data_IF_716669395607
#
_entry.id   IF_716669395607
#
_cell.length_a   1.000
_cell.length_b   1.000
_cell.length_c   1.000
_cell.angle_alpha   90.00
_cell.angle_beta   90.00
_cell.angle_gamma   90.00
#
_symmetry.space_group_name_H-M   'P 1'
#
loop_
_entity.id
_entity.type
_entity.pdbx_description
1 polymer ?
#
# COMPACT_ATOMS: atom_id res chain seq x y z
N UNK A 1 1.22 27.14 9.76
CA UNK A 1 1.81 27.46 8.54
C UNK A 1 0.73 27.10 7.51
N UNK A 2 0.10 27.92 6.64
CA UNK A 2 -0.45 27.38 5.64
C UNK A 2 0.06 27.09 4.32
N UNK A 3 0.09 25.60 3.88
CA UNK A 3 0.80 25.29 2.96
C UNK A 3 1.07 26.09 1.47
N UNK A 4 2.06 26.22 1.02
CA UNK A 4 2.11 27.09 0.27
C UNK A 4 1.56 26.29 -1.61
N UNK A 5 1.12 25.08 -1.51
CA UNK A 5 0.58 24.40 -2.27
C UNK A 5 -0.72 24.09 -2.17
N UNK A 6 -1.49 23.52 -3.06
CA UNK A 6 -2.48 22.46 -2.89
C UNK A 6 -2.36 21.06 -2.02
N UNK A 7 -2.72 21.06 -1.25
CA UNK A 7 -2.80 19.75 -0.51
C UNK A 7 -4.26 19.05 -0.64
N UNK A 8 -4.22 17.86 -0.92
CA UNK A 8 -5.26 16.85 -0.64
C UNK A 8 -5.02 16.21 0.37
N UNK A 9 -6.40 15.89 0.84
CA UNK A 9 -6.69 15.09 1.98
C UNK A 9 -6.81 13.77 1.93
N UNK A 10 -6.20 12.96 1.98
CA UNK A 10 -6.92 11.25 2.12
C UNK A 10 -7.37 10.97 3.31
N UNK A 11 -8.44 10.08 2.84
CA UNK A 11 -9.45 9.53 3.92
C UNK A 11 -9.05 8.12 3.69
N UNK A 12 -7.99 7.30 4.98
CA UNK A 12 -7.70 6.08 5.41
C UNK A 12 -8.54 5.47 5.58
N UNK A 13 -8.80 4.06 4.72
CA UNK A 13 -9.69 2.78 5.39
C UNK A 13 -8.87 1.71 5.44
N UNK A 14 -9.20 0.86 6.47
CA UNK A 14 -7.85 -0.39 6.76
C UNK A 14 -8.62 -1.05 7.94
N UNK A 15 -7.95 -2.42 7.85
CA UNK A 15 -8.46 -3.72 8.37
C UNK A 15 -7.91 -3.70 9.52
N UNK A 16 -7.80 -2.45 9.80
CA UNK A 16 -6.73 -2.95 11.55
C UNK A 16 -7.60 -3.74 12.72
N UNK A 17 -6.96 -4.79 13.26
CA UNK A 17 -7.52 -5.04 14.50
C UNK A 17 -7.56 -6.62 13.54
N UNK A 18 -8.05 -7.96 15.09
CA UNK A 18 -8.83 -8.64 14.58
C UNK A 18 -9.45 -9.43 13.89
N UNK A 19 -10.08 -9.20 12.69
CA UNK A 19 -11.14 -8.96 11.64
C UNK A 19 -11.46 -10.65 11.51
N UNK A 20 -10.28 -11.43 11.26
CA UNK A 20 -10.65 -12.79 11.32
C UNK A 20 -11.38 -13.15 12.55
N UNK A 21 -11.73 -12.87 13.53
CA UNK A 21 -12.68 -13.12 14.63
C UNK A 21 -13.74 -13.05 14.24
N UNK A 22 -14.31 -11.87 13.14
CA UNK A 22 -15.92 -11.51 12.99
C UNK A 22 -16.32 -11.80 11.71
N UNK A 23 -15.52 -12.64 10.93
CA UNK A 23 -15.54 -12.90 9.24
C UNK A 23 -15.89 -11.40 8.42
N UNK A 24 -15.28 -11.74 7.00
CA UNK A 24 -15.93 -10.59 6.15
C UNK A 24 -17.06 -9.90 5.36
N UNK A 25 -18.27 -11.02 6.31
CA UNK A 25 -19.50 -10.36 6.05
C UNK A 25 -19.61 -9.12 6.89
N UNK A 26 -18.95 -9.17 8.08
CA UNK A 26 -18.80 -7.85 8.92
C UNK A 26 -17.88 -6.97 8.71
N UNK A 27 -17.07 -6.74 7.86
CA UNK A 27 -15.89 -6.08 7.38
C UNK A 27 -16.60 -4.64 6.65
N UNK A 28 -17.78 -5.76 5.92
CA UNK A 28 -18.74 -4.20 4.61
C UNK A 28 -19.36 -3.54 5.24
N UNK A 29 -20.04 -3.43 6.41
CA UNK A 29 -20.68 -2.65 6.74
C UNK A 29 -19.47 -1.61 7.57
N UNK A 30 -19.05 -1.74 8.43
CA UNK A 30 -17.90 -1.53 8.85
C UNK A 30 -16.79 -0.27 7.71
N UNK A 31 -16.38 -0.96 6.07
CA UNK A 31 -16.26 -0.13 5.30
C UNK A 31 -17.06 0.96 5.15
N UNK A 32 -18.38 0.43 4.72
CA UNK A 32 -19.24 1.37 4.01
C UNK A 32 -19.46 2.69 5.04
N UNK A 33 -19.29 2.32 6.54
CA UNK A 33 -19.70 3.56 7.23
C UNK A 33 -18.07 4.26 7.29
N UNK A 34 -17.14 4.07 7.39
CA UNK A 34 -16.25 4.67 7.57
C UNK A 34 -15.85 5.12 6.22
N UNK A 35 -15.95 4.74 4.99
CA UNK A 35 -16.21 6.02 4.15
C UNK A 35 -17.22 6.52 3.92
N UNK A 36 -18.38 6.63 4.08
CA UNK A 36 -19.42 7.60 4.34
C UNK A 36 -19.06 8.48 5.28
N UNK A 37 -18.30 8.37 6.23
CA UNK A 37 -18.23 9.97 7.19
C UNK A 37 -16.73 9.92 7.01
N UNK A 38 -15.90 9.89 5.89
CA UNK A 38 -14.93 10.37 5.85
C UNK A 38 -15.06 11.36 4.47
N UNK A 39 -16.06 11.19 3.83
CA UNK A 39 -16.68 11.62 2.29
C UNK A 39 -17.52 12.41 2.77
N UNK A 40 -18.34 12.59 4.27
CA UNK A 40 -19.01 13.65 4.55
C UNK A 40 -18.37 14.73 5.20
N UNK A 41 -17.31 14.34 5.71
CA UNK A 41 -15.87 15.34 6.49
C UNK A 41 -15.31 16.03 5.47
N UNK A 42 -15.28 15.39 4.15
CA UNK A 42 -14.57 16.42 2.89
C UNK A 42 -13.18 16.01 2.54
N UNK A 43 -13.31 15.07 3.01
CA UNK A 43 -12.20 14.41 2.51
C UNK A 43 -12.05 14.11 0.76
N UNK A 44 -10.48 14.59 -0.42
CA UNK A 44 -10.81 14.65 -1.38
C UNK A 44 -10.25 13.70 -2.10
N UNK A 45 -9.76 12.55 -1.34
CA UNK A 45 -10.10 11.18 -2.30
C UNK A 45 -10.32 9.88 -1.07
N UNK A 46 -10.41 8.88 -1.22
CA UNK A 46 -10.23 7.53 0.15
C UNK A 46 -8.79 7.09 -0.68
N UNK A 47 -8.27 6.75 0.16
CA UNK A 47 -6.97 5.71 0.49
C UNK A 47 -7.55 4.18 1.25
N UNK A 48 -7.96 3.12 0.26
CA UNK A 48 -7.79 1.55 1.08
C UNK A 48 -6.57 1.18 1.26
N UNK A 49 -5.92 1.22 2.52
CA UNK A 49 -4.61 0.41 2.83
C UNK A 49 -4.77 -0.17 3.71
N UNK A 50 -3.95 -1.16 4.26
CA UNK A 50 -3.61 -1.87 5.40
C UNK A 50 -4.83 -2.74 5.30
N UNK A 51 -5.45 -3.22 4.40
CA UNK A 51 -6.10 -4.32 4.63
C UNK A 51 -5.19 -6.08 4.15
N UNK A 52 -6.06 -6.67 5.12
CA UNK A 52 -5.09 -7.89 5.14
C UNK A 52 -5.40 -8.77 3.91
N UNK A 53 -4.35 -9.87 3.90
CA UNK A 53 -3.70 -10.55 2.58
C UNK A 53 -5.39 -11.77 1.82
N UNK A 54 -6.56 -11.27 2.95
CA UNK A 54 -6.76 -12.01 1.79
C UNK A 54 -7.98 -11.48 0.78
N UNK A 55 -8.11 -12.12 -0.38
CA UNK A 55 -8.50 -11.21 -1.98
C UNK A 55 -10.11 -10.53 -1.38
N UNK A 56 -10.93 -11.86 -0.92
CA UNK A 56 -12.15 -11.24 -0.23
C UNK A 56 -11.93 -9.89 0.46
N UNK A 57 -11.71 -9.01 1.25
CA UNK A 57 -11.59 -8.59 1.66
C UNK A 57 -10.94 -6.96 1.17
N UNK A 58 -10.04 -7.48 -0.04
CA UNK A 58 -10.09 -6.11 -0.34
C UNK A 58 -10.92 -5.96 -1.72
N UNK A 59 -11.57 -6.93 -2.02
CA UNK A 59 -12.75 -7.12 -3.20
C UNK A 59 -14.02 -6.19 -1.91
N UNK A 60 -14.35 -6.45 -0.85
CA UNK A 60 -15.08 -6.04 -0.43
C UNK A 60 -15.27 -4.42 0.10
N UNK A 61 -13.91 -4.26 0.45
CA UNK A 61 -13.56 -2.81 0.59
C UNK A 61 -13.64 -2.13 -0.94
N UNK A 62 -13.38 -2.60 -1.99
CA UNK A 62 -13.82 -2.06 -3.05
C UNK A 62 -14.97 -1.78 -3.68
N UNK A 63 -15.71 -2.74 -3.16
CA UNK A 63 -17.00 -2.63 -3.61
C UNK A 63 -18.03 -1.53 -2.36
N UNK A 64 -17.48 -1.43 -1.90
CA UNK A 64 -17.95 -0.41 -0.26
C UNK A 64 -17.53 1.54 -1.08
N UNK A 65 -16.75 1.17 -2.43
CA UNK A 65 -16.36 2.82 -3.00
C UNK A 65 -16.94 2.97 -3.99
N UNK A 66 -18.25 1.84 -4.67
CA UNK A 66 -19.13 2.37 -6.28
C UNK A 66 -19.53 3.24 -6.25
N UNK A 67 -20.24 3.65 -4.88
CA UNK A 67 -20.92 4.99 -4.92
C UNK A 67 -21.08 6.00 -4.73
N UNK A 68 -19.31 6.17 -4.26
CA UNK A 68 -18.92 7.42 -3.82
C UNK A 68 -18.37 8.32 -5.82
N UNK A 69 -18.04 9.53 -5.63
CA UNK A 69 -17.99 10.44 -6.54
C UNK A 69 -16.88 10.94 -6.24
N UNK A 70 -15.68 10.43 -5.35
CA UNK A 70 -14.76 10.95 -5.56
C UNK A 70 -13.37 9.75 -5.15
N UNK A 71 -12.08 10.49 -6.08
CA UNK A 71 -11.06 9.28 -6.69
C UNK A 71 -10.92 8.55 -5.32
N UNK A 72 -10.68 6.73 -5.44
CA UNK A 72 -10.39 6.09 -4.81
C UNK A 72 -8.59 5.54 -5.48
N UNK A 73 -7.98 5.20 -4.17
CA UNK A 73 -6.52 4.80 -4.62
C UNK A 73 -6.56 3.58 -3.59
N UNK A 74 -5.92 2.42 -4.12
CA UNK A 74 -6.27 1.32 -3.73
C UNK A 74 -4.26 0.83 -3.30
N UNK A 75 -4.30 0.01 -2.16
CA UNK A 75 -2.72 -0.10 -1.68
C UNK A 75 -2.74 -1.45 -1.30
N UNK A 76 -1.39 -1.70 -1.80
CA UNK A 76 -1.55 -3.23 -1.50
C UNK A 76 -0.14 -4.08 -0.75
N UNK A 77 0.05 -4.50 0.28
CA UNK A 77 1.15 -4.95 0.94
C UNK A 77 2.04 -5.96 -0.28
N UNK A 78 3.29 -6.01 -0.34
CA UNK A 78 4.05 -7.18 -0.70
C UNK A 78 5.53 -8.21 0.06
N UNK A 79 5.20 -9.27 0.12
CA UNK A 79 6.60 -9.67 0.34
C UNK A 79 7.52 -10.73 -0.07
N UNK A 80 8.71 -11.32 -0.03
CA UNK A 80 9.27 -12.15 -0.59
C UNK A 80 9.21 -13.27 -0.10
N UNK A 81 8.66 -14.50 -0.52
CA UNK A 81 8.58 -15.62 0.50
C UNK A 81 10.14 -16.17 0.27
N UNK A 82 10.43 -16.74 1.50
CA UNK A 82 11.71 -16.73 1.41
C UNK A 82 12.29 -18.23 0.61
N UNK A 83 11.37 -18.64 0.35
CA UNK A 83 11.29 -20.46 -0.40
C UNK A 83 11.59 -20.65 -1.27
N UNK A 84 10.29 -20.02 -2.10
CA UNK A 84 9.85 -19.87 -3.21
C UNK A 84 11.14 -18.33 -4.34
N UNK A 85 11.13 -17.62 -3.50
CA UNK A 85 11.36 -16.20 -3.70
C UNK A 85 10.60 -15.26 -4.52
N UNK A 86 9.44 -15.44 -4.78
CA UNK A 86 8.19 -14.87 -5.76
C UNK A 86 8.26 -13.89 -4.33
N UNK A 87 6.77 -12.73 -4.72
CA UNK A 87 6.54 -12.13 -4.68
C UNK A 87 5.34 -12.19 -4.29
N UNK A 88 4.12 -11.88 -2.78
CA UNK A 88 3.04 -12.93 -2.28
C UNK A 88 2.67 -11.36 -1.93
N UNK A 89 1.29 -11.35 -1.81
CA UNK A 89 0.54 -10.37 -1.36
C UNK A 89 0.54 -10.42 0.09
N UNK A 90 1.07 -9.48 0.82
CA UNK A 90 0.39 -9.58 2.31
C UNK A 90 1.81 -8.70 2.97
N UNK A 91 1.07 -8.73 4.01
CA UNK A 91 2.81 -7.88 4.97
C UNK A 91 3.61 -9.17 4.99
N UNK A 92 5.05 -8.65 5.74
CA UNK A 92 6.42 -9.32 5.79
C UNK A 92 6.28 -10.23 7.36
N UNK A 93 5.63 -9.77 8.20
CA UNK A 93 5.18 -10.44 9.72
C UNK A 93 4.43 -11.90 8.98
N UNK A 94 3.77 -11.66 8.11
CA UNK A 94 2.44 -12.84 7.81
C UNK A 94 3.37 -13.74 7.16
N UNK A 95 4.09 -13.29 6.27
CA UNK A 95 4.59 -14.36 5.30
C UNK A 95 6.23 -14.90 5.76
N UNK A 96 6.47 -14.23 6.37
CA UNK A 96 8.07 -14.69 6.60
C UNK A 96 7.76 -16.00 7.90
N UNK A 97 6.64 -15.47 8.69
CA UNK A 97 6.54 -16.53 9.97
C UNK A 97 5.26 -17.51 9.11
N UNK A 98 4.82 -17.85 7.83
CA UNK A 98 3.72 -18.62 7.73
C UNK A 98 4.71 -20.17 7.49
N UNK A 99 3.69 -20.56 8.69
CA UNK A 99 4.47 -22.55 8.29
C UNK A 99 3.90 -23.30 7.23
N UNK A 100 3.18 -22.63 6.91
CA UNK A 100 2.40 -23.50 5.28
C UNK A 100 0.80 -23.52 5.84
N UNK A 101 0.32 -22.64 6.68
CA UNK A 101 -1.02 -23.42 7.34
C UNK A 101 -1.66 -21.66 6.56
N UNK A 102 -0.91 -20.67 5.92
CA UNK A 102 -1.88 -19.79 5.21
C UNK A 102 -1.58 -19.77 4.06
N UNK A 103 -2.08 -19.19 2.88
CA UNK A 103 -2.59 -19.37 1.30
C UNK A 103 -2.36 -18.07 1.35
N UNK A 104 -0.55 -17.76 0.49
CA UNK A 104 -0.71 -16.21 0.05
C UNK A 104 -1.00 -16.47 -1.03
N UNK A 105 -1.49 -15.61 -2.30
CA UNK A 105 -1.76 -15.58 -3.51
C UNK A 105 -0.33 -14.50 -4.15
N UNK A 106 0.10 -15.26 -5.16
CA UNK A 106 1.32 -14.29 -5.91
C UNK A 106 0.64 -12.58 -6.21
N UNK A 107 1.37 -12.24 -5.95
CA UNK A 107 1.38 -10.40 -5.80
C UNK A 107 0.64 -10.10 -7.74
N UNK A 108 1.50 -10.69 -8.30
CA UNK A 108 1.21 -10.31 -9.90
C UNK A 108 -0.22 -11.21 -10.08
N UNK A 109 -0.75 -12.34 -9.66
CA UNK A 109 -1.76 -12.57 -9.55
C UNK A 109 -3.17 -11.78 -9.11
N UNK A 110 -3.05 -10.85 -7.49
CA UNK A 110 -3.69 -10.41 -6.91
C UNK A 110 -4.08 -8.82 -7.52
N UNK A 111 -2.59 -8.35 -8.12
CA UNK A 111 -2.92 -6.91 -9.41
C UNK A 111 -3.37 -7.04 -10.50
N UNK A 112 -3.58 -8.23 -10.98
CA UNK A 112 -4.06 -9.05 -12.11
C UNK A 112 -5.63 -8.93 -11.89
N UNK A 113 -5.96 -9.31 -10.80
CA UNK A 113 -7.12 -9.26 -10.72
C UNK A 113 -7.96 -7.99 -10.24
N UNK A 114 -7.17 -7.38 -9.60
CA UNK A 114 -7.64 -5.82 -9.13
C UNK A 114 -8.05 -5.24 -9.72
N UNK A 115 -7.22 -5.04 -10.76
CA UNK A 115 -6.81 -4.30 -12.17
C UNK A 115 -8.11 -4.60 -13.08
N UNK A 116 -8.90 -6.14 -13.10
CA UNK A 116 -10.18 -5.89 -13.74
C UNK A 116 -11.29 -5.25 -13.03
N UNK A 117 -11.42 -4.59 -11.43
CA UNK A 117 -12.24 -3.99 -11.13
C UNK A 117 -11.82 -2.68 -10.80
N UNK A 118 -10.90 -2.17 -10.71
CA UNK A 118 -9.87 -0.91 -10.44
C UNK A 118 -9.29 -0.42 -11.25
N UNK A 119 -9.35 0.70 -11.89
CA UNK A 119 -8.81 1.46 -12.82
C UNK A 119 -8.43 2.60 -12.46
N UNK A 120 -8.46 3.02 -11.14
CA UNK A 120 -7.88 3.88 -10.38
C UNK A 120 -6.21 3.56 -9.81
N UNK A 121 -5.87 4.18 -9.32
CA UNK A 121 -4.27 3.82 -8.91
C UNK A 121 -4.39 2.84 -7.55
N UNK A 122 -3.03 2.57 -7.86
CA UNK A 122 -2.61 1.20 -7.19
C UNK A 122 -1.35 1.48 -6.88
N UNK A 123 -0.89 1.07 -5.56
CA UNK A 123 0.29 1.23 -4.99
C UNK A 123 0.38 0.64 -4.13
N UNK A 124 1.99 -0.17 -3.71
CA UNK A 124 2.49 -0.76 -2.87
C UNK A 124 2.70 0.39 -2.24
N UNK A 125 2.39 -0.73 -0.76
CA UNK A 125 2.53 0.24 0.74
C UNK A 125 3.23 -0.80 1.73
N UNK A 126 3.83 -0.57 2.60
CA UNK A 126 4.01 -1.63 4.13
C UNK A 126 5.04 -2.34 3.93
N UNK A 127 5.73 -2.32 3.07
CA UNK A 127 6.37 -3.32 2.22
C UNK A 127 7.73 -3.32 2.28
N UNK A 128 9.22 -4.04 2.36
CA UNK A 128 10.12 -3.55 2.68
C UNK A 128 11.02 -2.62 1.37
N UNK A 129 11.93 -2.16 1.57
CA UNK A 129 12.56 -1.53 0.86
C UNK A 129 12.88 -2.25 -0.18
N UNK A 130 13.64 -3.06 -0.20
CA UNK A 130 14.46 -4.65 -0.86
C UNK A 130 13.39 -5.09 -1.78
N UNK A 131 12.09 -4.97 -1.47
CA UNK A 131 11.14 -5.60 -2.45
C UNK A 131 9.96 -5.16 -3.41
N UNK A 132 10.74 -3.50 -2.55
CA UNK A 132 9.48 -2.79 -3.38
C UNK A 132 9.76 -2.46 -4.87
N UNK A 133 10.82 -2.20 -5.20
CA UNK A 133 11.34 -2.61 -6.80
C UNK A 133 10.76 -3.32 -8.07
N UNK A 134 10.76 -4.26 -7.06
CA UNK A 134 10.03 -5.47 -7.69
C UNK A 134 8.74 -5.66 -7.77
N UNK A 135 7.80 -4.95 -6.69
CA UNK A 135 6.53 -4.76 -6.88
C UNK A 135 6.11 -3.93 -7.79
N UNK A 136 6.99 -3.04 -7.86
CA UNK A 136 6.41 -1.95 -8.78
C UNK A 136 6.49 -2.17 -9.98
N UNK A 137 7.64 -3.30 -10.55
CA UNK A 137 7.66 -3.64 -11.92
C UNK A 137 6.54 -4.27 -12.37
N UNK A 138 6.01 -5.38 -10.95
CA UNK A 138 4.42 -6.12 -11.04
C UNK A 138 3.74 -5.43 -11.44
N UNK A 139 2.98 -4.30 -10.46
CA UNK A 139 2.17 -3.46 -10.78
C UNK A 139 2.49 -2.72 -12.10
N UNK A 140 3.51 -2.60 -12.68
CA UNK A 140 3.64 -1.99 -14.42
C UNK A 140 3.19 -2.74 -15.36
N UNK A 141 3.35 -4.19 -14.98
CA UNK A 141 3.16 -5.35 -16.02
C UNK A 141 1.56 -5.84 -16.17
N UNK A 142 0.57 -5.73 -14.85
CA UNK A 142 -0.12 -5.99 -14.18
C UNK A 142 -1.40 -5.19 -14.23
N UNK A 143 -1.11 -3.43 -14.61
CA UNK A 143 -2.02 -2.53 -14.38
C UNK A 143 -1.71 -1.51 -14.93
N UNK A 144 -2.79 -0.95 -16.58
CA UNK A 144 -2.42 0.16 -16.92
C UNK A 144 -2.83 1.24 -16.11
N UNK A 145 -2.88 1.84 -15.45
CA UNK A 145 -3.46 3.00 -14.54
C UNK A 145 -2.06 3.59 -13.89
N UNK A 146 -2.67 4.61 -13.00
CA UNK A 146 -1.69 5.04 -12.10
C UNK A 146 -0.79 4.05 -11.10
N UNK A 147 0.13 4.29 -11.02
CA UNK A 147 0.99 3.59 -10.01
C UNK A 147 1.87 3.69 -9.15
N UNK A 148 1.86 3.68 -7.90
CA UNK A 148 2.86 4.25 -6.68
C UNK A 148 3.57 2.75 -5.77
N UNK A 149 3.94 3.96 -5.00
CA UNK A 149 4.71 3.33 -3.66
C UNK A 149 4.76 3.64 -2.96
N UNK A 150 4.61 3.57 -1.61
CA UNK A 150 4.73 4.34 -0.16
C UNK A 150 5.48 3.19 1.30
N UNK A 151 6.69 2.78 0.91
CA UNK A 151 7.30 1.69 1.79
C UNK A 151 7.76 2.06 3.06
N UNK A 152 7.88 0.96 3.74
CA UNK A 152 8.49 1.20 5.34
C UNK A 152 10.13 1.71 5.22
N UNK A 153 9.94 2.42 6.42
CA UNK A 153 11.94 2.63 6.23
C UNK A 153 12.46 1.32 7.41
N UNK A 154 12.14 0.66 7.77
CA UNK A 154 12.44 -0.23 8.39
C UNK A 154 12.05 -1.80 7.82
N UNK A 155 12.33 -2.96 8.94
CA UNK A 155 12.52 -4.30 8.36
C UNK A 155 11.96 -4.70 9.67
N UNK A 156 10.92 -6.29 9.62
CA UNK A 156 10.39 -6.80 10.32
C UNK A 156 11.83 -7.51 10.92
N UNK A 157 11.67 -7.95 12.39
CA UNK A 157 12.68 -8.64 12.64
C UNK A 157 11.58 -9.07 14.12
N UNK A 158 11.65 -10.66 14.33
CA UNK A 158 10.75 -10.96 15.62
C UNK A 158 11.56 -10.58 16.53
N UNK A 159 10.51 -9.98 17.58
CA UNK A 159 8.81 -9.69 17.72
C UNK A 159 8.50 -8.70 16.75
N UNK A 160 9.72 -7.86 16.81
CA UNK A 160 9.18 -6.69 16.18
C UNK A 160 10.04 -5.53 15.09
N UNK A 161 9.31 -4.67 14.39
CA UNK A 161 9.94 -3.73 13.78
C UNK A 161 10.63 -2.79 14.04
N UNK A 162 12.01 -2.64 13.14
CA UNK A 162 12.89 -2.01 13.66
C UNK A 162 13.06 -1.08 12.72
N UNK A 163 13.14 0.06 13.11
CA UNK A 163 12.64 1.81 12.37
C UNK A 163 14.36 2.57 12.57
N UNK A 164 15.29 2.10 13.61
CA UNK A 164 16.10 3.20 13.70
C UNK A 164 16.84 3.13 12.78
N UNK A 165 18.21 3.95 12.60
CA UNK A 165 19.13 4.49 11.36
C UNK A 165 19.04 3.20 10.34
N UNK A 166 17.27 2.84 10.01
CA UNK A 166 17.70 1.94 8.81
C UNK A 166 17.88 2.39 7.24
N UNK A 167 17.59 3.64 7.00
CA UNK A 167 17.84 4.44 5.98
C UNK A 167 18.35 5.83 6.06
N UNK A 168 19.18 6.66 5.32
CA UNK A 168 19.48 7.93 5.31
C UNK A 168 18.61 8.96 3.96
N UNK A 169 18.03 9.93 3.78
CA UNK A 169 17.52 10.57 2.77
C UNK A 169 17.56 9.96 1.52
N UNK A 170 19.46 10.31 1.28
CA UNK A 170 20.05 10.04 0.34
C UNK A 170 19.72 8.76 -0.57
N UNK A 171 19.87 7.94 0.61
CA UNK A 171 19.24 6.39 0.25
C UNK A 171 17.75 5.92 -0.32
N UNK A 172 16.82 7.15 0.54
CA UNK A 172 15.68 6.55 0.13
C UNK A 172 15.40 7.38 -0.93
N UNK A 173 15.49 8.32 -1.40
CA UNK A 173 15.56 9.33 -2.57
C UNK A 173 16.34 7.96 -3.64
N UNK A 174 17.23 7.53 -3.81
CA UNK A 174 18.00 6.78 -4.63
C UNK A 174 16.80 5.33 -4.62
N UNK A 175 16.30 4.95 -3.80
CA UNK A 175 15.35 3.85 -3.89
C UNK A 175 13.72 4.36 -5.05
N UNK A 176 13.41 5.75 -4.68
CA UNK A 176 12.38 6.35 -4.92
C UNK A 176 12.79 6.74 -6.83
N UNK A 177 14.04 7.14 -7.04
CA UNK A 177 14.10 6.89 -8.20
C UNK A 177 14.15 5.71 -9.06
N UNK A 178 14.52 4.58 -8.13
CA UNK A 178 14.51 3.62 -8.88
C UNK A 178 12.82 2.96 -9.32
N UNK A 179 11.58 3.47 -8.18
CA UNK A 179 10.16 3.40 -8.35
C UNK A 179 10.04 4.48 -10.06
N UNK A 180 10.49 5.20 -9.82
CA UNK A 180 10.24 6.38 -10.43
C UNK A 180 10.74 5.57 -11.87
N UNK A 181 12.06 5.21 -12.00
CA UNK A 181 12.10 4.49 -13.27
C UNK A 181 11.14 3.54 -14.00
N UNK A 182 10.52 2.58 -13.10
CA UNK A 182 10.11 1.60 -13.11
C UNK A 182 8.37 2.01 -13.52
N UNK A 183 7.85 3.71 -13.52
CA UNK A 183 6.85 4.08 -13.86
C UNK A 183 5.84 4.19 -12.42
N UNK A 184 6.36 4.03 -11.39
CA UNK A 184 5.80 4.89 -10.89
C UNK A 184 5.25 6.48 -10.40
N UNK A 185 4.28 7.22 -11.12
CA UNK A 185 4.07 8.42 -10.70
C UNK A 185 3.57 8.83 -9.09
N UNK A 186 3.40 8.44 -8.33
CA UNK A 186 3.09 8.59 -7.09
C UNK A 186 3.78 7.61 -5.90
N UNK A 187 4.63 8.66 -5.25
CA UNK A 187 5.60 8.36 -3.89
C UNK A 187 5.71 8.45 -2.89
N UNK A 188 5.95 8.05 -1.80
CA UNK A 188 5.32 8.26 -0.35
C UNK A 188 6.01 7.69 0.83
N UNK A 189 5.73 7.72 1.67
CA UNK A 189 6.54 6.64 2.65
C UNK A 189 5.49 6.41 3.79
N UNK A 190 5.38 4.96 4.40
CA UNK A 190 4.44 4.21 5.57
C UNK A 190 5.59 4.51 6.94
N UNK A 191 5.54 3.33 7.48
CA UNK A 191 5.75 3.31 8.58
C UNK A 191 7.39 3.26 8.92
N UNK A 192 7.73 4.55 9.77
CA UNK A 192 9.17 4.69 9.89
C UNK A 192 9.45 5.88 8.71
N UNK A 193 8.69 6.56 8.09
CA UNK A 193 9.28 7.21 7.27
C UNK A 193 9.04 8.45 7.74
N UNK A 194 9.79 9.61 8.49
CA UNK A 194 9.37 10.83 9.35
C UNK A 194 9.82 12.03 8.18
N UNK A 195 9.73 13.06 8.38
CA UNK A 195 9.53 14.26 7.44
C UNK A 195 10.95 14.78 6.21
N UNK A 196 11.87 14.00 7.38
CA UNK A 196 13.99 14.16 6.04
C UNK A 196 13.62 13.39 5.03
N UNK A 197 13.02 11.91 5.17
CA UNK A 197 13.07 11.06 4.27
C UNK A 197 12.35 11.82 2.74
N UNK A 198 10.75 12.03 3.64
CA UNK A 198 9.84 12.83 2.43
C UNK A 198 10.14 14.38 1.63
N UNK A 199 11.34 14.97 2.86
CA UNK A 199 11.50 16.55 2.13
C UNK A 199 12.71 15.75 0.84
N UNK A 200 13.30 14.42 1.18
CA UNK A 200 14.18 14.17 0.09
C UNK A 200 13.48 13.72 -1.35
N UNK A 201 12.40 13.30 -0.85
CA UNK A 201 11.58 13.05 -2.10
C UNK A 201 11.06 14.25 -3.35
N UNK A 202 11.47 15.53 -2.95
CA UNK A 202 10.97 16.68 -3.64
C UNK A 202 11.99 16.77 -4.77
N UNK A 203 13.52 16.00 -4.73
CA UNK A 203 14.41 16.02 -5.24
C UNK A 203 14.09 15.48 -7.15
N UNK A 204 12.84 14.31 -6.89
CA UNK A 204 12.66 13.84 -7.92
C UNK A 204 11.70 14.44 -9.08
N UNK A 205 11.11 15.39 -8.55
CA UNK A 205 10.62 16.83 -9.15
C UNK A 205 11.75 17.66 -9.99
N UNK A 206 12.89 17.74 -9.74
CA UNK A 206 14.03 18.74 -10.30
C UNK A 206 14.52 18.05 -11.83
N UNK A 207 14.53 16.74 -11.96
CA UNK A 207 14.78 16.00 -13.16
C UNK A 207 14.19 16.10 -14.69
#
# INVERSE_FOLDING_TARGET
>A
ESASREIAVAGSVSTYGSWRKYGVERLRPGFDQQIRILVEAGVDLIILETLASEPEIVESALESTFEIDIPVWLSVSCAKNKISGNLMHGVEESIEHDSGSLHFELFSKIISDISKKHSGPILVMHSDLKVTNGAVKELKSNHDGIIGAYPNAGFWEKPSWKFVDQITPESYLKEAEGWVSNGAQIVGGCCGVGPELIESLSQLNNR
#
